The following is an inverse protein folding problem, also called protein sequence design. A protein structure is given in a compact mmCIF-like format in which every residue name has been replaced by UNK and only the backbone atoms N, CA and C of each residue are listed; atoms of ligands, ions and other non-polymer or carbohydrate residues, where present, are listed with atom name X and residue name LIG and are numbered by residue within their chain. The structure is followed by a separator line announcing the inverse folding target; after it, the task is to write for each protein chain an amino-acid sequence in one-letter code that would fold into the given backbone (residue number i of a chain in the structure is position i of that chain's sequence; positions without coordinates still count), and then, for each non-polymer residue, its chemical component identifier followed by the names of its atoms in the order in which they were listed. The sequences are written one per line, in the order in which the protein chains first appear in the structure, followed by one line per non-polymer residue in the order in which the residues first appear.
data_IF_284709263542
#
_entry.id   IF_284709263542
#
_cell.length_a   1.000
_cell.length_b   1.000
_cell.length_c   1.000
_cell.angle_alpha   90.00
_cell.angle_beta   90.00
_cell.angle_gamma   90.00
#
_symmetry.space_group_name_H-M   'P 1'
#
loop_
_entity.id
_entity.type
_entity.pdbx_description
1 polymer ?
#
# COMPACT_ATOMS: atom_id res chain seq x y z
N UNK A 1 0.65 -56.93 -31.62
CA UNK A 1 0.52 -56.93 -30.08
C UNK A 1 1.50 -56.36 -29.63
N UNK A 2 3.03 -56.59 -29.33
CA UNK A 2 3.68 -56.15 -28.91
C UNK A 2 4.24 -54.19 -29.05
N UNK A 3 3.96 -54.08 -29.95
CA UNK A 3 4.22 -52.57 -30.78
C UNK A 3 3.32 -51.67 -30.16
N UNK A 4 1.99 -52.00 -29.58
CA UNK A 4 0.87 -50.94 -28.94
C UNK A 4 0.88 -51.19 -27.84
N UNK A 5 1.01 -51.92 -26.94
CA UNK A 5 1.79 -51.46 -25.59
C UNK A 5 2.87 -50.93 -25.04
N UNK A 6 3.70 -50.35 -25.92
CA UNK A 6 5.00 -49.71 -25.97
C UNK A 6 4.51 -48.35 -26.29
N UNK A 7 3.75 -47.98 -26.98
CA UNK A 7 3.12 -46.87 -27.14
C UNK A 7 2.33 -46.19 -26.14
N UNK A 8 1.30 -46.82 -25.72
CA UNK A 8 -0.09 -46.77 -24.32
C UNK A 8 1.26 -46.15 -23.28
N UNK A 9 2.30 -46.96 -22.88
CA UNK A 9 3.29 -47.00 -21.89
C UNK A 9 4.02 -45.56 -22.06
N UNK A 10 4.70 -45.25 -22.81
CA UNK A 10 5.25 -43.69 -23.39
C UNK A 10 4.42 -42.44 -22.96
N UNK A 11 2.90 -42.50 -23.51
CA UNK A 11 2.28 -41.61 -23.64
C UNK A 11 1.35 -41.06 -21.87
N UNK A 12 1.18 -42.54 -21.20
CA UNK A 12 1.23 -42.45 -20.18
C UNK A 12 2.29 -41.99 -18.87
N UNK A 13 3.65 -41.74 -19.13
CA UNK A 13 5.13 -41.28 -18.51
C UNK A 13 4.98 -39.97 -19.08
N UNK A 14 4.23 -39.50 -20.13
CA UNK A 14 3.98 -38.34 -20.14
C UNK A 14 3.63 -36.96 -19.21
N UNK A 15 2.56 -37.34 -18.78
CA UNK A 15 1.26 -36.77 -18.74
C UNK A 15 1.91 -36.54 -16.97
N UNK A 16 2.86 -36.47 -16.02
CA UNK A 16 3.06 -36.86 -14.97
C UNK A 16 4.34 -35.39 -14.84
N UNK A 17 4.53 -34.72 -15.57
CA UNK A 17 5.69 -33.51 -15.69
C UNK A 17 5.21 -32.37 -15.27
N UNK A 18 4.26 -32.12 -15.45
CA UNK A 18 3.59 -30.32 -15.45
C UNK A 18 3.73 -29.85 -14.32
N UNK A 19 4.30 -30.22 -12.96
CA UNK A 19 4.69 -29.02 -12.04
C UNK A 19 5.41 -28.32 -12.74
N UNK A 20 4.76 -27.23 -12.82
CA UNK A 20 5.58 -25.57 -13.22
C UNK A 20 6.11 -24.95 -12.11
N UNK A 21 7.63 -25.06 -11.78
CA UNK A 21 8.23 -24.67 -10.47
C UNK A 21 8.12 -23.21 -10.92
N UNK A 22 7.38 -22.45 -10.81
CA UNK A 22 7.04 -20.88 -10.80
C UNK A 22 7.56 -20.64 -9.44
N UNK A 23 8.73 -20.31 -8.93
CA UNK A 23 9.39 -19.38 -7.66
C UNK A 23 9.63 -18.31 -8.26
N UNK A 24 9.23 -16.94 -7.39
CA UNK A 24 10.21 -16.06 -7.70
C UNK A 24 11.42 -16.06 -7.77
N UNK A 25 12.47 -15.30 -8.77
CA UNK A 25 13.84 -14.74 -9.01
C UNK A 25 14.26 -14.48 -7.16
N UNK A 26 15.72 -14.86 -7.30
CA UNK A 26 16.20 -14.79 -5.78
C UNK A 26 16.11 -13.17 -5.70
N UNK A 27 16.70 -12.47 -7.07
CA UNK A 27 17.24 -11.02 -6.99
C UNK A 27 15.86 -10.23 -6.72
N UNK A 28 14.48 -10.76 -6.73
CA UNK A 28 13.21 -10.21 -6.78
C UNK A 28 13.00 -10.12 -5.13
N UNK A 29 13.27 -11.78 -4.44
CA UNK A 29 13.29 -11.69 -3.29
C UNK A 29 14.08 -11.33 -2.29
N UNK A 30 14.90 -10.86 -2.84
CA UNK A 30 15.93 -10.36 -1.92
C UNK A 30 16.00 -8.64 -1.84
N UNK A 31 14.91 -8.10 -2.63
CA UNK A 31 14.02 -6.52 -2.87
C UNK A 31 13.61 -6.41 -0.85
N UNK A 32 13.26 -7.54 -0.70
CA UNK A 32 11.93 -7.30 0.02
C UNK A 32 13.35 -6.94 1.67
N UNK A 33 12.30 -5.97 2.46
CA UNK A 33 13.33 -5.60 3.55
C UNK A 33 14.21 -4.64 3.31
N UNK A 34 14.99 -4.51 2.16
CA UNK A 34 16.19 -3.95 1.24
C UNK A 34 15.07 -2.36 0.69
N UNK A 35 14.83 -2.35 -0.29
CA UNK A 35 14.46 -1.22 -1.08
C UNK A 35 12.68 -1.59 -1.00
N UNK A 36 11.97 -2.49 -0.92
CA UNK A 36 10.85 -3.07 -0.81
C UNK A 36 10.24 -3.05 0.61
N UNK A 37 9.21 -2.84 1.15
CA UNK A 37 8.64 -3.41 1.92
C UNK A 37 8.50 -4.99 2.40
N UNK A 38 8.17 -5.46 3.55
CA UNK A 38 7.54 -6.65 3.73
C UNK A 38 6.65 -7.29 2.58
N UNK A 39 5.87 -6.52 2.12
CA UNK A 39 4.97 -7.12 1.37
C UNK A 39 4.92 -6.33 -0.21
N UNK A 40 6.34 -5.99 -0.57
CA UNK A 40 6.40 -5.86 -1.72
C UNK A 40 6.31 -4.58 -2.06
N UNK A 41 6.15 -3.41 -1.63
CA UNK A 41 5.73 -2.03 -2.22
C UNK A 41 7.05 -1.52 -1.63
N UNK A 42 6.71 0.00 -2.06
CA UNK A 42 8.39 0.42 -2.31
C UNK A 42 8.32 1.71 -1.29
N UNK A 43 9.56 1.61 -0.39
CA UNK A 43 9.75 1.68 1.00
C UNK A 43 10.54 3.50 1.41
N UNK A 44 10.95 4.04 -0.33
CA UNK A 44 11.48 5.34 -0.82
C UNK A 44 10.10 5.74 -0.61
N UNK A 45 10.37 7.44 0.31
CA UNK A 45 9.81 8.20 0.05
C UNK A 45 9.74 9.39 -1.20
N UNK A 46 8.76 9.84 -1.22
CA UNK A 46 8.64 10.91 -2.60
C UNK A 46 8.01 12.00 -2.10
N UNK A 47 8.75 13.23 -2.70
CA UNK A 47 8.09 14.86 -2.53
C UNK A 47 8.10 14.92 -0.91
N UNK A 48 7.07 15.00 -0.22
CA UNK A 48 6.42 15.34 1.11
C UNK A 48 6.13 14.07 1.60
N UNK A 49 6.09 12.91 1.49
CA UNK A 49 6.09 11.59 1.46
C UNK A 49 7.42 11.22 2.13
N UNK A 50 7.72 10.71 3.28
CA UNK A 50 8.32 10.13 4.33
C UNK A 50 8.89 8.30 3.41
N UNK A 51 10.35 8.20 3.81
CA UNK A 51 9.96 6.62 3.85
C UNK A 51 9.57 5.33 4.93
N UNK A 52 9.33 5.05 4.17
CA UNK A 52 8.58 3.84 4.70
C UNK A 52 9.56 3.18 6.19
N UNK A 53 9.50 3.42 7.58
CA UNK A 53 10.58 2.74 8.63
C UNK A 53 9.72 1.52 9.32
N UNK A 54 9.02 1.04 8.95
CA UNK A 54 8.38 -0.10 9.75
C UNK A 54 6.60 0.46 10.54
N UNK A 55 6.11 1.31 9.74
CA UNK A 55 4.71 1.95 10.48
C UNK A 55 5.50 2.64 12.29
N UNK A 56 3.73 2.19 12.20
CA UNK A 56 3.08 1.46 14.25
C UNK A 56 2.95 0.33 14.52
N UNK A 57 4.38 0.14 15.23
CA UNK A 57 4.25 -1.63 15.61
C UNK A 57 3.34 -1.81 16.50
N UNK A 58 3.20 -1.13 17.45
CA UNK A 58 2.69 -0.96 18.59
C UNK A 58 1.83 -0.07 18.77
N UNK A 59 0.42 0.06 19.47
CA UNK A 59 -0.22 0.78 19.71
C UNK A 59 0.22 2.75 20.50
N UNK A 60 0.31 3.44 19.74
CA UNK A 60 0.69 4.48 20.66
C UNK A 60 0.63 5.13 21.81
N UNK A 61 1.01 5.51 22.89
CA UNK A 61 0.73 5.93 24.17
C UNK A 61 -0.03 6.48 24.55
N UNK A 62 -0.39 7.43 23.66
CA UNK A 62 -1.51 8.21 23.60
C UNK A 62 -3.12 7.87 22.56
N UNK A 63 -2.94 7.06 22.93
CA UNK A 63 -4.07 5.97 22.05
C UNK A 63 -4.58 4.94 22.84
N UNK A 64 -5.90 4.88 22.96
CA UNK A 64 -6.81 3.97 23.64
C UNK A 64 -7.39 3.23 22.83
N UNK A 65 -7.39 1.99 23.09
CA UNK A 65 -8.47 1.06 21.80
C UNK A 65 -9.49 0.12 22.46
N UNK A 66 -11.27 0.47 22.75
CA UNK A 66 -11.89 -0.60 23.02
C UNK A 66 -12.17 -1.14 21.79
N UNK A 67 -12.49 -2.59 21.48
CA UNK A 67 -13.31 -3.46 20.52
C UNK A 67 -14.67 -2.82 20.17
N UNK A 68 -15.02 -1.98 18.93
CA UNK A 68 -16.59 -1.45 18.78
C UNK A 68 -16.23 0.19 18.38
N UNK A 69 -15.42 0.55 19.52
CA UNK A 69 -14.80 2.57 19.50
C UNK A 69 -14.50 2.36 18.04
N UNK A 70 -14.63 3.77 17.88
CA UNK A 70 -13.31 4.61 16.98
C UNK A 70 -12.13 4.75 17.12
N UNK A 71 -11.20 4.91 16.73
CA UNK A 71 -9.83 4.60 16.60
C UNK A 71 -9.55 6.06 17.13
N UNK A 72 -8.94 6.24 17.72
CA UNK A 72 -7.92 7.67 18.08
C UNK A 72 -6.98 7.89 16.95
N UNK A 73 -7.03 9.44 16.75
CA UNK A 73 -6.00 9.80 15.93
C UNK A 73 -4.70 9.56 17.12
N UNK A 74 -3.59 9.21 16.60
CA UNK A 74 -2.70 8.92 17.82
C UNK A 74 -1.42 10.16 17.07
N UNK A 75 -2.18 10.86 15.72
CA UNK A 75 -1.44 12.49 15.64
C UNK A 75 -2.48 13.65 15.73
N UNK A 76 -2.85 13.36 16.61
CA UNK A 76 -4.22 14.78 17.25
C UNK A 76 -3.35 15.77 17.04
N UNK A 77 -2.04 16.09 17.69
CA UNK A 77 -1.17 17.37 17.40
C UNK A 77 -0.67 17.60 15.93
N UNK A 78 -1.02 16.98 15.17
CA UNK A 78 -0.12 17.72 13.77
C UNK A 78 -0.86 18.52 13.38
N UNK A 79 0.04 19.46 13.18
CA UNK A 79 -0.09 21.07 12.87
C UNK A 79 -0.64 21.41 11.55
N UNK A 80 -2.03 22.02 11.18
CA UNK A 80 -2.64 22.10 9.41
C UNK A 80 -1.05 22.79 8.80
N UNK A 81 -0.11 22.14 7.66
CA UNK A 81 0.64 23.07 6.63
C UNK A 81 0.21 24.12 5.98
N UNK A 82 -1.33 24.00 6.07
CA UNK A 82 -2.03 24.56 4.98
C UNK A 82 -3.30 24.20 4.69
N UNK A 83 -4.31 25.02 4.31
CA UNK A 83 -6.15 24.73 3.97
C UNK A 83 -5.87 25.52 2.59
N UNK A 84 -6.79 24.31 1.94
CA UNK A 84 -7.21 24.49 0.67
C UNK A 84 -8.67 24.63 0.39
N UNK A 85 -9.09 25.75 0.03
CA UNK A 85 -10.31 26.84 -0.17
C UNK A 85 -10.68 26.44 -1.72
N UNK A 86 -12.34 26.69 -2.11
CA UNK A 86 -12.69 27.43 -3.29
C UNK A 86 -11.69 28.48 -3.61
N UNK A 87 -11.03 29.23 -2.97
CA UNK A 87 -10.69 31.03 -3.05
C UNK A 87 -8.84 30.44 -3.98
N UNK A 88 -8.56 29.34 -3.15
CA UNK A 88 -7.25 29.21 -3.86
C UNK A 88 -7.01 27.44 -4.54
N UNK A 89 -8.41 26.76 -4.98
CA UNK A 89 -7.83 25.41 -4.95
C UNK A 89 -7.41 25.80 -6.58
N UNK A 90 -7.12 26.57 -7.58
CA UNK A 90 -6.29 26.97 -8.60
C UNK A 90 -4.81 26.74 -8.42
N UNK A 91 -4.73 27.26 -6.90
CA UNK A 91 -2.87 26.89 -6.53
C UNK A 91 -2.69 25.51 -6.50
N UNK A 92 -3.59 24.74 -6.41
CA UNK A 92 -3.04 23.10 -6.01
C UNK A 92 -3.96 22.13 -6.94
N UNK A 93 -4.32 23.11 -8.26
CA UNK A 93 -5.27 22.08 -9.25
C UNK A 93 -4.64 20.85 -9.57
N UNK A 94 -3.25 20.06 -9.16
CA UNK A 94 -2.25 19.00 -9.97
C UNK A 94 -2.79 18.44 -9.03
N UNK A 95 -2.82 18.82 -7.14
CA UNK A 95 -3.13 17.97 -6.39
C UNK A 95 -4.40 17.68 -5.90
N UNK A 96 -5.09 17.82 -6.77
CA UNK A 96 -6.80 18.13 -6.51
C UNK A 96 -7.36 17.05 -7.70
N UNK A 97 -7.94 15.93 -7.12
CA UNK A 97 -9.26 14.81 -8.05
C UNK A 97 -10.20 16.09 -8.16
N UNK A 98 -10.58 15.81 -9.66
CA UNK A 98 -12.01 16.46 -10.17
C UNK A 98 -13.21 16.17 -9.37
N UNK A 99 -13.44 15.52 -8.12
CA UNK A 99 -14.29 15.05 -7.29
C UNK A 99 -14.05 16.24 -6.00
N UNK A 100 -12.62 16.40 -5.65
CA UNK A 100 -12.64 17.20 -4.62
C UNK A 100 -12.44 18.79 -5.29
N UNK A 101 -12.38 18.99 -6.45
CA UNK A 101 -12.29 20.39 -7.19
C UNK A 101 -13.45 20.77 -7.12
N UNK A 102 -14.88 19.74 -7.76
CA UNK A 102 -16.25 19.90 -7.61
C UNK A 102 -16.66 20.17 -5.89
N UNK A 103 -16.53 19.81 -5.37
CA UNK A 103 -16.94 19.93 -3.71
C UNK A 103 -16.41 20.82 -3.07
N UNK A 104 -15.18 22.26 -3.30
CA UNK A 104 -14.62 23.03 -3.32
C UNK A 104 -15.47 24.30 -3.90
N UNK A 105 -16.17 23.88 -4.87
CA UNK A 105 -17.36 24.65 -6.04
C UNK A 105 -18.53 24.98 -5.13
N UNK A 106 -18.67 23.20 -5.51
CA UNK A 106 -20.43 23.33 -4.62
C UNK A 106 -20.69 23.81 -3.39
N UNK A 107 -19.78 23.66 -2.05
CA UNK A 107 -19.82 24.45 -0.70
C UNK A 107 -19.06 25.45 -0.50
N UNK A 108 -19.38 26.50 -0.26
CA UNK A 108 -18.40 27.51 0.30
C UNK A 108 -18.35 27.04 1.81
N UNK A 109 -18.64 26.18 2.79
CA UNK A 109 -18.19 26.22 3.96
C UNK A 109 -16.78 24.84 3.95
N UNK A 110 -16.65 24.27 2.35
CA UNK A 110 -15.92 22.62 2.32
C UNK A 110 -14.49 23.48 1.95
N UNK A 111 -13.68 22.62 3.10
CA UNK A 111 -12.05 23.48 2.93
C UNK A 111 -11.46 22.08 3.54
N UNK A 112 -10.29 21.74 2.90
CA UNK A 112 -9.37 20.34 2.81
C UNK A 112 -8.12 20.92 3.69
N UNK A 113 -7.67 21.09 4.85
CA UNK A 113 -6.55 20.84 5.67
C UNK A 113 -5.99 20.34 5.43
N UNK A 114 -4.54 19.91 5.14
CA UNK A 114 -3.20 19.57 4.46
C UNK A 114 -2.61 19.50 5.91
N UNK A 115 -2.56 18.63 5.81
CA UNK A 115 -1.56 17.87 7.33
C UNK A 115 0.41 17.06 7.03
N UNK A 116 0.95 17.01 7.86
CA UNK A 116 2.13 16.45 7.30
C UNK A 116 1.90 14.63 6.92
N UNK A 117 2.23 14.15 5.84
CA UNK A 117 2.12 13.08 5.89
C UNK A 117 3.12 11.86 6.79
N UNK A 118 2.18 10.75 6.71
CA UNK A 118 2.90 10.13 7.75
C UNK A 118 2.61 8.32 6.94
N UNK A 119 3.64 7.59 7.24
CA UNK A 119 3.71 6.15 6.78
C UNK A 119 3.28 5.32 8.11
N UNK A 120 2.12 5.13 8.38
CA UNK A 120 1.96 4.56 9.87
C UNK A 120 1.21 3.35 10.07
N UNK A 121 1.02 2.50 9.03
CA UNK A 121 0.69 0.91 8.38
C UNK A 121 1.71 0.45 9.19
N UNK A 122 2.05 -0.50 9.84
CA UNK A 122 2.87 -1.58 10.04
C UNK A 122 2.48 -2.95 9.79
N UNK A 123 3.43 -3.50 9.41
CA UNK A 123 3.37 -5.06 8.86
C UNK A 123 3.25 -5.96 9.89
N UNK A 124 3.33 -7.41 9.96
CA UNK A 124 3.28 -8.42 11.73
C UNK A 124 5.36 -8.81 11.17
N UNK A 125 6.04 -9.38 11.81
CA UNK A 125 7.52 -9.60 11.33
C UNK A 125 6.39 -11.46 11.62
N UNK A 126 6.83 -11.90 9.76
CA UNK A 126 6.27 -13.52 9.80
C UNK A 126 6.21 -14.54 10.40
#
# INVERSE_FOLDING_TARGET
MKKTTGIVTLFAAGALVTSAFASVPASQVNRLGADLTPVGAEKAGSGDIPAWTGGLPTVPSNVTYTPGDKLQNPFASDGIKFTITAANMGQYADQLSDGYKALLSAYPSYKMNVYQSRRSCAYPDS
#
